data_IF_085634548853
#
_entry.id   IF_085634548853
#
_cell.length_a   1.000
_cell.length_b   1.000
_cell.length_c   1.000
_cell.angle_alpha   90.00
_cell.angle_beta   90.00
_cell.angle_gamma   90.00
#
_symmetry.space_group_name_H-M   'P 1'
#
loop_
_entity.id
_entity.type
_entity.pdbx_description
1 polymer ?
#
# COMPACT_ATOMS: atom_id res chain seq x y z
N UNK A 1 -18.58 13.24 -8.41
CA UNK A 1 -18.03 14.31 -8.72
C UNK A 1 -17.36 14.97 -9.38
N UNK A 2 -17.78 16.40 -9.52
CA UNK A 2 -17.86 16.72 -10.68
C UNK A 2 -16.09 17.17 -10.87
N UNK A 3 -15.48 17.34 -10.30
CA UNK A 3 -13.60 17.79 -10.61
C UNK A 3 -12.85 16.58 -10.91
N UNK A 4 -13.73 15.23 -10.43
CA UNK A 4 -13.04 14.07 -10.65
C UNK A 4 -13.41 13.62 -12.34
N UNK A 5 -14.76 14.08 -12.78
CA UNK A 5 -15.30 14.26 -14.32
C UNK A 5 -14.85 15.17 -15.07
N UNK A 6 -13.86 16.20 -14.76
CA UNK A 6 -13.42 16.79 -15.35
C UNK A 6 -12.17 16.47 -15.80
N UNK A 7 -11.07 16.07 -14.11
CA UNK A 7 -9.71 15.31 -14.69
C UNK A 7 -10.08 14.38 -15.64
N UNK A 8 -11.10 13.56 -15.57
CA UNK A 8 -11.71 12.33 -16.55
C UNK A 8 -12.48 12.04 -16.89
N UNK A 9 -13.09 12.80 -18.32
CA UNK A 9 -13.94 12.25 -18.89
C UNK A 9 -14.47 11.41 -19.79
N UNK A 10 -13.92 10.42 -19.82
CA UNK A 10 -14.06 9.04 -20.64
C UNK A 10 -14.18 8.06 -18.88
N UNK A 11 -13.99 8.45 -17.75
CA UNK A 11 -13.91 7.59 -16.81
C UNK A 11 -15.00 7.19 -16.15
N UNK A 12 -15.45 5.48 -15.84
CA UNK A 12 -16.34 4.73 -16.20
C UNK A 12 -16.31 4.81 -14.53
N UNK A 13 -17.45 5.35 -13.85
CA UNK A 13 -17.79 5.13 -12.56
C UNK A 13 -18.08 4.19 -11.74
N UNK A 14 -17.92 3.27 -11.24
CA UNK A 14 -18.33 1.85 -10.65
C UNK A 14 -19.02 1.92 -9.72
N UNK A 15 -19.51 1.23 -8.61
CA UNK A 15 -20.23 1.49 -7.20
C UNK A 15 -19.74 -0.10 -6.88
N UNK A 16 -19.11 0.03 -5.68
CA UNK A 16 -18.78 -1.27 -4.97
C UNK A 16 -19.51 -2.67 -4.79
N UNK A 17 -21.43 -2.44 -5.10
CA UNK A 17 -22.14 -3.15 -4.87
C UNK A 17 -22.35 -3.94 -6.22
N UNK A 18 -22.47 -2.99 -7.46
CA UNK A 18 -22.25 -3.24 -8.91
C UNK A 18 -21.39 -4.13 -9.36
N UNK A 19 -21.91 -5.53 -9.22
CA UNK A 19 -20.78 -6.61 -10.23
C UNK A 19 -20.66 -6.15 -11.74
N UNK A 20 -21.60 -5.81 -12.35
CA UNK A 20 -21.10 -5.43 -13.94
C UNK A 20 -19.91 -5.08 -14.31
N UNK A 21 -19.01 -6.04 -15.24
CA UNK A 21 -18.06 -5.86 -15.86
C UNK A 21 -17.86 -4.42 -16.64
N UNK A 22 -16.69 -3.98 -16.18
CA UNK A 22 -16.36 -2.46 -17.45
C UNK A 22 -16.84 -3.20 -18.87
N UNK A 23 -17.24 -2.21 -19.77
CA UNK A 23 -17.72 -2.54 -20.91
C UNK A 23 -16.03 -2.46 -21.96
N UNK A 24 -14.90 -1.92 -21.32
CA UNK A 24 -14.04 -1.60 -21.72
C UNK A 24 -12.50 -2.03 -20.52
N UNK A 25 -11.55 -2.12 -21.35
CA UNK A 25 -10.30 -2.77 -20.23
C UNK A 25 -9.82 -1.54 -19.68
N UNK A 26 -9.84 -1.72 -18.09
CA UNK A 26 -9.62 -0.60 -17.60
C UNK A 26 -8.02 -0.71 -17.68
N UNK A 27 -7.24 0.47 -17.75
CA UNK A 27 -5.90 0.30 -17.29
C UNK A 27 -5.20 1.10 -16.10
N UNK A 28 -6.58 1.71 -15.48
CA UNK A 28 -6.31 2.18 -13.99
C UNK A 28 -7.24 2.25 -13.16
N UNK A 29 -6.86 2.09 -11.98
CA UNK A 29 -8.15 1.94 -10.99
C UNK A 29 -8.25 3.00 -9.98
N UNK A 30 -9.38 3.28 -10.15
CA UNK A 30 -9.49 4.85 -9.26
C UNK A 30 -10.42 3.85 -7.65
N UNK A 31 -9.84 4.37 -6.55
CA UNK A 31 -10.84 3.53 -5.05
C UNK A 31 -10.64 4.83 -4.12
N UNK A 32 -12.18 5.43 -4.11
CA UNK A 32 -12.49 6.44 -3.14
C UNK A 32 -13.30 5.10 -1.58
N UNK A 33 -12.14 5.48 -0.67
CA UNK A 33 -12.09 4.44 0.45
C UNK A 33 -13.54 5.11 1.02
N UNK A 34 -14.42 4.04 1.35
CA UNK A 34 -15.03 4.07 2.61
C UNK A 34 -14.69 4.26 3.76
N UNK A 35 -15.34 5.35 4.74
CA UNK A 35 -14.87 5.49 5.90
C UNK A 35 -15.10 4.33 7.08
N UNK A 36 -15.49 3.15 6.46
CA UNK A 36 -16.40 1.93 7.32
C UNK A 36 -15.43 0.43 7.09
N UNK A 37 -14.27 0.96 5.99
CA UNK A 37 -13.96 -0.81 5.44
C UNK A 37 -12.42 -0.52 5.26
N UNK A 38 -12.49 -1.39 5.96
CA UNK A 38 -10.67 -1.57 5.66
C UNK A 38 -10.00 -1.94 4.40
N UNK A 39 -8.99 -1.15 4.08
CA UNK A 39 -8.67 -0.73 3.01
C UNK A 39 -7.71 -2.29 2.35
N UNK A 40 -6.62 -3.24 3.07
CA UNK A 40 -6.39 -4.60 2.23
C UNK A 40 -7.46 -5.33 2.07
N UNK A 41 -8.86 -5.68 2.63
CA UNK A 41 -9.59 -6.35 2.08
C UNK A 41 -10.50 -6.18 0.87
N UNK A 42 -10.43 -4.53 0.89
CA UNK A 42 -11.38 -3.86 -0.32
C UNK A 42 -10.55 -4.19 -1.34
N UNK A 43 -9.47 -4.00 -1.61
CA UNK A 43 -8.10 -4.28 -2.71
C UNK A 43 -7.92 -5.45 -3.25
N UNK A 44 -7.79 -6.39 -1.99
CA UNK A 44 -8.05 -7.77 -2.54
C UNK A 44 -9.40 -8.23 -3.18
N UNK A 45 -10.80 -7.82 -2.74
CA UNK A 45 -12.01 -8.01 -3.31
C UNK A 45 -11.83 -7.45 -5.00
N UNK A 46 -11.18 -6.31 -5.26
CA UNK A 46 -11.30 -5.67 -6.65
C UNK A 46 -10.46 -6.35 -7.35
N UNK A 47 -9.22 -6.62 -7.07
CA UNK A 47 -7.99 -7.82 -7.70
C UNK A 47 -8.48 -8.71 -8.05
N UNK A 48 -9.64 -9.40 -7.37
CA UNK A 48 -10.22 -10.48 -7.56
C UNK A 48 -11.01 -10.02 -8.56
N UNK A 49 -11.77 -9.43 -8.78
CA UNK A 49 -13.01 -8.65 -9.18
C UNK A 49 -12.39 -8.40 -11.02
N UNK A 50 -11.69 -7.15 -10.94
CA UNK A 50 -11.12 -6.59 -11.80
C UNK A 50 -10.08 -7.17 -12.51
N UNK A 51 -8.73 -8.31 -11.89
CA UNK A 51 -7.56 -8.13 -12.44
C UNK A 51 -6.47 -7.37 -11.23
N UNK A 52 -5.13 -7.57 -11.96
CA UNK A 52 -3.87 -7.05 -11.04
C UNK A 52 -3.68 -5.55 -11.70
N UNK A 53 -5.02 -4.36 -11.79
CA UNK A 53 -4.48 -3.25 -12.25
C UNK A 53 -3.76 -2.17 -11.51
N UNK A 54 -3.12 -1.31 -11.78
CA UNK A 54 -2.63 -0.01 -11.31
C UNK A 54 -3.73 0.73 -10.04
N UNK A 55 -3.91 0.60 -8.80
CA UNK A 55 -4.56 1.40 -8.00
C UNK A 55 -4.24 2.66 -7.24
N UNK A 56 -4.80 3.66 -7.73
CA UNK A 56 -5.10 5.08 -6.96
C UNK A 56 -5.97 5.04 -5.74
N UNK A 57 -5.77 5.43 -4.63
CA UNK A 57 -6.84 5.65 -3.37
C UNK A 57 -7.03 7.17 -3.50
N UNK A 58 -7.97 7.07 -3.06
CA UNK A 58 -8.99 8.31 -2.78
C UNK A 58 -9.42 8.19 -1.56
N UNK A 59 -8.89 9.57 -0.34
CA UNK A 59 -9.48 9.57 0.68
C UNK A 59 -10.19 10.82 1.03
N UNK A 60 -10.82 11.39 1.03
CA UNK A 60 -11.91 12.88 1.90
C UNK A 60 -10.97 13.24 3.06
N UNK A 61 -10.49 12.29 3.99
CA UNK A 61 -9.48 12.56 4.83
C UNK A 61 -8.49 11.91 5.33
N UNK A 62 -7.42 12.40 4.27
CA UNK A 62 -6.00 11.29 4.42
C UNK A 62 -5.33 11.42 5.82
N UNK A 63 -5.49 10.25 6.02
CA UNK A 63 -4.74 9.86 6.97
C UNK A 63 -3.43 8.50 6.39
N UNK A 64 -2.38 8.85 7.08
CA UNK A 64 -0.97 8.04 6.91
C UNK A 64 -0.96 6.52 7.23
N UNK A 65 -1.67 6.45 8.27
CA UNK A 65 -1.82 4.81 8.72
C UNK A 65 -2.62 3.93 7.62
N UNK A 66 -3.59 4.58 7.06
CA UNK A 66 -4.43 4.08 5.94
C UNK A 66 -3.97 4.47 4.56
N UNK A 67 -3.31 5.34 4.47
CA UNK A 67 -2.38 5.77 2.98
C UNK A 67 -1.33 4.10 3.33
N UNK A 68 -0.41 3.86 4.62
CA UNK A 68 0.57 3.01 4.56
C UNK A 68 0.47 1.47 4.11
N UNK A 69 -1.43 1.11 4.86
CA UNK A 69 -2.24 0.23 4.56
C UNK A 69 -2.57 -0.24 3.17
N UNK A 70 -2.64 1.00 2.46
CA UNK A 70 -3.35 1.09 0.89
C UNK A 70 -1.98 0.69 0.50
N UNK A 71 -0.61 1.25 0.76
CA UNK A 71 0.50 0.85 -0.06
C UNK A 71 0.81 -0.43 0.40
N UNK A 72 1.21 -1.53 1.48
CA UNK A 72 1.27 -2.60 1.90
C UNK A 72 0.48 -3.29 1.49
N UNK A 73 -1.27 -3.23 0.76
CA UNK A 73 -1.97 -4.09 -0.31
C UNK A 73 -1.65 -3.40 -1.10
N UNK A 74 -0.97 -2.84 -2.08
CA UNK A 74 -0.01 -2.91 -3.05
C UNK A 74 -0.81 -1.73 -4.07
N UNK A 75 -1.28 -0.81 -3.25
CA UNK A 75 -1.71 0.54 -3.93
C UNK A 75 -0.59 1.46 -4.42
N UNK A 76 -0.69 1.73 -5.88
CA UNK A 76 0.65 2.77 -6.36
C UNK A 76 0.30 4.06 -6.28
N UNK A 77 -1.22 4.72 -5.81
CA UNK A 77 -1.38 6.05 -5.36
C UNK A 77 -2.16 6.33 -4.19
N UNK A 78 -2.05 7.65 -3.33
CA UNK A 78 -2.74 7.89 -2.43
C UNK A 78 -2.91 9.58 -2.27
N UNK A 79 -4.37 9.71 -2.42
CA UNK A 79 -4.95 11.05 -2.37
C UNK A 79 -5.91 11.75 -2.12
N UNK A 80 -6.19 13.05 -1.76
CA UNK A 80 -7.20 13.67 -1.18
C UNK A 80 -8.32 13.51 -2.24
N UNK A 81 -9.68 13.00 -1.93
CA UNK A 81 -10.92 13.07 -2.74
C UNK A 81 -10.91 14.57 -3.43
N UNK A 82 -10.88 15.34 -3.00
CA UNK A 82 -11.24 16.97 -3.08
C UNK A 82 -9.91 17.39 -3.88
N UNK A 83 -9.23 16.60 -4.27
CA UNK A 83 -7.92 17.32 -5.25
C UNK A 83 -8.49 18.19 -6.51
N UNK A 84 -7.45 18.76 -6.73
CA UNK A 84 -7.90 19.65 -8.24
C UNK A 84 -7.98 19.00 -9.16
N UNK A 85 -8.25 19.06 -10.56
CA UNK A 85 -8.31 18.35 -11.93
C UNK A 85 -7.21 17.87 -12.31
N UNK A 86 -6.25 19.22 -12.40
CA UNK A 86 -4.27 18.97 -12.84
C UNK A 86 -3.74 17.66 -11.91
N UNK A 87 -3.68 18.37 -10.65
CA UNK A 87 -3.18 17.03 -9.86
C UNK A 87 -3.68 16.17 -10.46
N UNK A 88 -4.71 14.93 -9.65
CA UNK A 88 -5.47 13.77 -10.36
C UNK A 88 -4.82 13.48 -11.36
N UNK A 89 -4.45 13.74 -12.12
CA UNK A 89 -4.42 14.22 -14.03
C UNK A 89 -2.55 13.81 -13.47
N UNK A 90 -1.61 14.01 -12.75
CA UNK A 90 -0.43 14.40 -12.77
C UNK A 90 -0.01 12.85 -11.83
N UNK A 91 -1.04 12.65 -10.95
CA UNK A 91 -1.03 11.35 -10.37
C UNK A 91 -1.51 9.95 -11.01
N UNK A 92 -2.18 9.89 -12.04
CA UNK A 92 -2.67 8.76 -13.15
C UNK A 92 -1.32 8.95 -14.10
N UNK A 93 -1.01 10.26 -14.50
CA UNK A 93 0.56 9.74 -15.44
C UNK A 93 1.56 9.22 -14.64
N UNK A 94 2.02 9.35 -13.43
CA UNK A 94 2.88 8.61 -12.79
C UNK A 94 3.02 7.21 -12.58
N UNK A 95 1.44 7.39 -12.15
CA UNK A 95 0.91 5.66 -11.64
C UNK A 95 1.17 4.92 -13.16
N UNK A 96 0.31 5.84 -13.95
CA UNK A 96 0.17 5.31 -15.55
C UNK A 96 1.92 4.69 -16.07
N UNK A 97 3.46 5.73 -15.92
CA UNK A 97 4.01 5.15 -16.19
C UNK A 97 4.53 4.28 -14.81
N UNK A 98 3.50 3.16 -13.88
CA UNK A 98 4.66 2.54 -12.94
C UNK A 98 5.24 3.22 -11.89
N UNK A 99 4.76 4.43 -11.77
CA UNK A 99 5.54 5.39 -10.35
C UNK A 99 4.81 4.72 -8.92
N UNK A 100 4.99 5.26 -8.61
CA UNK A 100 4.56 5.43 -6.89
C UNK A 100 4.09 6.73 -6.66
N UNK A 101 2.98 7.38 -6.40
CA UNK A 101 2.46 8.63 -5.86
C UNK A 101 2.24 8.36 -3.97
N UNK A 102 3.13 9.59 -3.77
CA UNK A 102 3.00 9.24 -2.26
C UNK A 102 3.12 10.77 -2.18
N UNK A 103 2.25 11.04 -1.06
CA UNK A 103 2.07 12.44 -0.77
C UNK A 103 3.17 12.91 -0.16
N UNK A 104 3.37 14.55 -0.06
CA UNK A 104 3.87 15.22 0.79
C UNK A 104 4.32 14.82 1.65
N UNK A 105 3.26 15.03 2.59
CA UNK A 105 3.35 14.72 4.41
C UNK A 105 3.58 13.49 4.37
N UNK A 106 3.57 12.09 3.78
CA UNK A 106 3.96 10.72 3.81
C UNK A 106 5.18 10.66 3.18
N UNK A 107 5.90 11.38 2.35
CA UNK A 107 7.15 11.38 1.80
C UNK A 107 8.02 11.59 2.72
N UNK A 108 7.60 13.15 3.39
CA UNK A 108 8.40 13.98 4.53
C UNK A 108 8.44 12.86 5.81
N UNK A 109 7.59 12.14 6.00
CA UNK A 109 7.57 11.22 6.96
C UNK A 109 8.52 9.66 6.82
N UNK A 110 8.73 9.07 5.70
CA UNK A 110 9.55 8.38 5.87
C UNK A 110 10.48 8.75 5.27
N UNK A 111 11.03 10.24 5.36
CA UNK A 111 12.80 11.00 4.71
C UNK A 111 12.41 10.93 6.71
N UNK A 112 12.11 11.07 7.10
CA UNK A 112 12.23 11.15 8.97
C UNK A 112 12.47 9.92 9.16
N UNK A 113 11.88 8.85 9.29
CA UNK A 113 12.34 7.99 9.60
C UNK A 113 13.22 7.24 9.07
N UNK A 114 13.70 6.87 7.72
CA UNK A 114 14.92 6.68 7.09
C UNK A 114 16.04 7.64 8.30
N UNK A 115 15.91 8.86 8.10
CA UNK A 115 16.92 9.36 8.97
C UNK A 115 16.90 8.88 10.43
N UNK A 116 15.97 8.42 11.15
CA UNK A 116 16.23 7.77 12.17
C UNK A 116 16.69 6.54 12.37
N UNK A 117 16.61 5.67 11.24
CA UNK A 117 16.86 4.43 11.24
C UNK A 117 18.53 4.44 11.02
N UNK A 118 19.13 5.42 10.01
CA UNK A 118 20.32 5.90 9.97
C UNK A 118 21.15 6.65 10.80
N UNK A 119 20.56 6.64 11.90
CA UNK A 119 21.30 6.75 13.17
C UNK A 119 21.65 5.56 14.15
N UNK A 120 20.41 4.69 13.96
CA UNK A 120 20.76 3.51 14.62
C UNK A 120 22.11 2.46 14.09
N UNK A 121 23.23 2.93 13.81
CA UNK A 121 23.96 2.76 13.50
C UNK A 121 23.85 1.01 14.74
N UNK A 122 24.23 -0.27 14.45
CA UNK A 122 23.28 -1.25 15.30
C UNK A 122 23.91 -1.29 16.99
N UNK A 123 22.73 -1.15 17.80
CA UNK A 123 22.18 -1.60 18.99
C UNK A 123 22.61 -2.92 18.82
N UNK A 124 23.76 -3.65 19.89
CA UNK A 124 23.88 -5.28 20.25
C UNK A 124 22.53 -5.88 19.87
N UNK A 125 22.61 -6.83 18.85
CA UNK A 125 21.27 -7.75 18.77
C UNK A 125 21.10 -8.58 19.82
N UNK A 126 21.30 -8.76 21.12
CA UNK A 126 21.37 -9.48 21.90
C UNK A 126 20.04 -9.04 23.35
N UNK A 127 19.84 -7.94 22.99
CA UNK A 127 19.03 -7.20 24.72
C UNK A 127 17.71 -6.61 24.51
N UNK A 128 17.34 -5.98 23.81
CA UNK A 128 15.86 -5.91 23.40
C UNK A 128 14.66 -6.83 23.16
N UNK A 129 15.19 -8.11 22.76
CA UNK A 129 13.97 -9.07 22.52
C UNK A 129 13.78 -9.72 23.50
N UNK A 130 15.17 -10.25 24.04
CA UNK A 130 15.27 -11.53 25.18
C UNK A 130 14.40 -11.52 26.13
N UNK A 131 14.08 -9.66 26.45
CA UNK A 131 13.80 -9.32 27.74
C UNK A 131 12.34 -8.93 27.60
N UNK A 132 11.39 -9.68 26.36
CA UNK A 132 9.83 -9.48 26.29
C UNK A 132 9.89 -11.29 26.01
N UNK A 133 10.48 -11.87 26.10
CA UNK A 133 10.04 -13.08 26.14
C UNK A 133 10.37 -14.21 27.06
N UNK A 134 9.10 -14.86 27.82
CA UNK A 134 9.58 -16.22 28.61
C UNK A 134 10.63 -16.80 28.49
N UNK A 135 11.34 -17.99 28.99
CA UNK A 135 12.78 -18.31 28.47
C UNK A 135 12.04 -19.10 27.83
N UNK A 136 10.97 -20.39 27.43
CA UNK A 136 10.28 -20.98 26.25
C UNK A 136 10.16 -20.58 25.04
N UNK A 137 9.63 -19.05 25.25
CA UNK A 137 9.42 -18.61 23.73
C UNK A 137 11.27 -18.44 23.33
N UNK A 138 11.68 -17.67 23.97
CA UNK A 138 13.23 -17.75 23.57
C UNK A 138 13.80 -18.49 22.75
N UNK A 139 13.77 -19.96 23.02
CA UNK A 139 14.07 -21.49 22.78
C UNK A 139 13.62 -21.30 21.26
N UNK A 140 11.93 -21.54 20.91
CA UNK A 140 11.58 -21.37 20.39
C UNK A 140 11.79 -20.05 19.02
N UNK A 141 11.63 -19.11 18.86
CA UNK A 141 12.46 -17.80 18.82
C UNK A 141 14.06 -18.00 18.19
N UNK A 142 14.66 -19.19 18.80
CA UNK A 142 15.65 -19.33 18.41
C UNK A 142 16.14 -20.27 17.20
N UNK A 143 15.31 -21.47 17.45
CA UNK A 143 14.95 -22.32 16.57
C UNK A 143 14.22 -21.92 15.35
N UNK A 144 13.18 -20.85 15.22
CA UNK A 144 12.94 -20.46 13.98
C UNK A 144 13.93 -19.62 13.74
N UNK A 145 14.70 -18.92 14.13
CA UNK A 145 15.83 -17.89 13.27
C UNK A 145 17.02 -18.62 12.96
N UNK A 146 17.21 -19.78 13.31
CA UNK A 146 18.16 -21.29 12.83
C UNK A 146 17.37 -22.05 11.67
N UNK A 147 15.91 -21.94 11.89
CA UNK A 147 15.10 -23.02 10.81
C UNK A 147 14.92 -21.81 9.71
N UNK A 148 15.65 -20.21 9.05
CA UNK A 148 16.08 -19.99 7.81
C UNK A 148 17.07 -20.47 7.14
N UNK A 149 17.85 -21.24 7.34
CA UNK A 149 18.53 -21.58 6.45
C UNK A 149 18.05 -22.80 5.30
N UNK A 150 16.70 -23.29 5.40
CA UNK A 150 16.23 -23.93 4.33
C UNK A 150 16.04 -23.26 3.09
N UNK A 151 17.15 -22.38 2.15
CA UNK A 151 17.37 -22.32 1.13
C UNK A 151 18.81 -22.43 0.65
N UNK A 152 19.27 -22.86 1.37
CA UNK A 152 21.09 -23.54 0.88
C UNK A 152 21.22 -25.05 0.85
N UNK A 153 20.41 -25.95 1.00
CA UNK A 153 20.36 -27.14 0.78
C UNK A 153 19.41 -27.76 0.19
N UNK A 154 19.36 -27.73 -0.98
CA UNK A 154 18.88 -28.60 -1.88
C UNK A 154 19.03 -28.81 -3.76
N UNK A 155 21.01 -27.74 -3.94
CA UNK A 155 21.67 -28.36 -4.80
C UNK A 155 22.91 -28.92 -4.33
N UNK A 156 23.04 -30.25 -4.43
CA UNK A 156 24.12 -31.03 -4.20
C UNK A 156 23.50 -32.23 -3.51
N UNK A 157 23.66 -33.52 -4.52
CA UNK A 157 23.83 -33.98 -5.84
C UNK A 157 25.36 -33.19 -6.22
#
# INVERSE_FOLDING_TARGET
MPRWREAFPAAIGLRFDNNAKPKSIPTLLWVRLPSNRAVAPLLADLRRRLGNLPCILLSDIPDDNQALAGFSAAARGYCNTHAAPAFLQQVADVVGQGGLWIGETLMNRLVDATALVAIDKPADPTESWASLLTPREQEVARAVAEGASNKEIARGL
#
